data_IF_697615374005
#
_entry.id   IF_697615374005
#
_cell.length_a   1.000
_cell.length_b   1.000
_cell.length_c   1.000
_cell.angle_alpha   90.00
_cell.angle_beta   90.00
_cell.angle_gamma   90.00
#
_symmetry.space_group_name_H-M   'P 1'
#
loop_
_entity.id
_entity.type
_entity.pdbx_description
1 polymer ?
#
# COMPACT_ATOMS: atom_id res chain seq x y z
N UNK A 1 -25.52 17.02 -14.49
CA UNK A 1 -25.43 15.58 -13.67
C UNK A 1 -24.41 15.19 -15.17
N UNK A 2 -23.38 14.63 -14.02
CA UNK A 2 -21.97 14.14 -14.67
C UNK A 2 -21.89 12.46 -14.45
N UNK A 3 -22.94 12.02 -14.04
CA UNK A 3 -22.84 10.61 -14.02
C UNK A 3 -23.41 10.04 -12.94
N UNK A 4 -23.78 8.32 -12.86
CA UNK A 4 -24.14 7.71 -11.64
C UNK A 4 -23.00 6.88 -10.97
N UNK A 5 -23.25 6.65 -9.42
CA UNK A 5 -22.68 5.64 -8.87
C UNK A 5 -23.61 4.45 -8.91
N UNK A 6 -23.55 3.32 -8.24
CA UNK A 6 -23.91 2.04 -7.80
C UNK A 6 -23.04 1.61 -6.73
N UNK A 7 -22.82 1.77 -5.93
CA UNK A 7 -21.76 0.83 -4.78
C UNK A 7 -22.28 -0.39 -4.84
N UNK A 8 -23.49 -0.71 -4.38
CA UNK A 8 -23.98 -2.57 -4.42
C UNK A 8 -23.77 -3.32 -5.79
N UNK A 9 -23.01 -2.46 -6.79
CA UNK A 9 -22.32 -3.45 -7.81
C UNK A 9 -21.33 -4.14 -7.35
N UNK A 10 -20.34 -5.02 -8.61
CA UNK A 10 -19.19 -5.64 -8.43
C UNK A 10 -18.26 -4.25 -8.49
N UNK A 11 -16.92 -4.49 -8.43
CA UNK A 11 -15.55 -3.25 -8.36
C UNK A 11 -15.73 -3.71 -9.87
N UNK A 12 -15.66 -4.19 -10.74
CA UNK A 12 -15.41 -4.98 -12.04
C UNK A 12 -16.19 -4.09 -13.26
N UNK A 13 -17.60 -4.28 -12.34
CA UNK A 13 -18.59 -3.45 -13.20
C UNK A 13 -18.72 -2.32 -14.36
N UNK A 14 -19.12 -2.14 -15.28
CA UNK A 14 -18.76 -1.01 -16.04
C UNK A 14 -20.27 -0.22 -15.39
N UNK A 15 -21.27 -0.45 -15.03
CA UNK A 15 -22.21 -0.24 -14.97
C UNK A 15 -22.30 0.26 -13.14
N UNK A 16 -21.26 -0.21 -12.49
CA UNK A 16 -20.92 0.39 -11.14
C UNK A 16 -20.58 2.37 -11.45
N UNK A 17 -20.07 2.43 -12.44
CA UNK A 17 -19.73 3.81 -12.70
C UNK A 17 -19.74 4.16 -14.09
N UNK A 18 -20.85 5.00 -14.02
CA UNK A 18 -21.34 5.80 -15.50
C UNK A 18 -21.11 7.25 -15.35
N UNK A 19 -19.99 7.88 -15.94
CA UNK A 19 -19.27 9.05 -16.22
C UNK A 19 -19.41 9.74 -17.54
N UNK A 20 -19.81 10.81 -18.03
CA UNK A 20 -19.73 11.86 -19.15
C UNK A 20 -18.52 12.43 -19.03
N UNK A 21 -17.02 11.58 -19.77
CA UNK A 21 -16.04 11.63 -19.87
C UNK A 21 -15.70 12.96 -20.37
N UNK A 22 -16.57 13.36 -21.19
CA UNK A 22 -15.68 14.93 -21.98
C UNK A 22 -16.15 16.21 -20.97
N UNK A 23 -17.60 16.27 -20.31
CA UNK A 23 -17.84 16.68 -19.16
C UNK A 23 -16.42 16.96 -18.51
N UNK A 24 -16.76 16.02 -17.85
CA UNK A 24 -15.17 15.64 -16.64
C UNK A 24 -14.24 16.63 -16.95
N UNK A 25 -13.94 16.50 -18.22
CA UNK A 25 -12.50 16.84 -18.69
C UNK A 25 -12.39 18.38 -18.88
N UNK A 26 -13.84 18.87 -19.51
CA UNK A 26 -14.29 20.55 -19.53
C UNK A 26 -13.54 20.78 -18.13
N UNK A 27 -14.74 20.25 -17.01
CA UNK A 27 -14.50 20.76 -15.66
C UNK A 27 -13.31 20.84 -14.88
N UNK A 28 -12.79 19.50 -15.16
CA UNK A 28 -11.20 19.91 -15.09
C UNK A 28 -10.42 20.60 -15.39
N UNK A 29 -10.06 21.31 -16.20
CA UNK A 29 -9.36 22.20 -17.05
C UNK A 29 -10.30 23.39 -16.50
N UNK A 30 -11.30 23.53 -16.31
CA UNK A 30 -11.51 25.19 -15.48
C UNK A 30 -11.30 24.77 -13.73
N UNK A 31 -10.72 23.72 -13.73
CA UNK A 31 -9.77 24.07 -12.20
C UNK A 31 -10.89 22.89 -11.22
N UNK A 32 -11.61 22.17 -11.35
CA UNK A 32 -12.33 21.42 -10.39
C UNK A 32 -11.43 20.83 -10.17
N UNK A 33 -11.77 20.79 -8.47
CA UNK A 33 -10.88 19.40 -7.44
C UNK A 33 -11.75 18.51 -7.58
N UNK A 34 -11.41 17.21 -7.83
CA UNK A 34 -12.32 16.01 -7.14
C UNK A 34 -12.26 15.38 -5.89
N UNK A 35 -13.45 15.12 -5.40
CA UNK A 35 -12.81 14.41 -3.92
C UNK A 35 -12.05 12.95 -4.21
N UNK A 36 -12.01 12.84 -3.03
CA UNK A 36 -10.78 11.10 -3.28
C UNK A 36 -11.72 9.81 -3.80
N UNK A 37 -12.82 9.96 -3.27
CA UNK A 37 -13.67 9.20 -4.13
C UNK A 37 -13.99 8.96 -5.46
N UNK A 38 -14.14 9.90 -6.19
CA UNK A 38 -14.36 10.88 -7.28
C UNK A 38 -12.73 10.37 -8.08
N UNK A 39 -11.78 10.89 -7.55
CA UNK A 39 -10.28 10.96 -8.02
C UNK A 39 -10.21 9.30 -8.48
N UNK A 40 -10.49 8.36 -7.48
CA UNK A 40 -10.35 7.04 -7.56
C UNK A 40 -10.82 6.31 -8.96
N UNK A 41 -11.94 6.93 -9.21
CA UNK A 41 -13.05 6.73 -10.42
C UNK A 41 -12.37 7.07 -11.45
N UNK A 42 -11.94 8.34 -11.30
CA UNK A 42 -11.43 9.04 -12.34
C UNK A 42 -10.02 8.12 -12.72
N UNK A 43 -9.16 7.47 -11.90
CA UNK A 43 -7.82 7.01 -12.24
C UNK A 43 -8.38 5.73 -12.74
N UNK A 44 -9.40 4.71 -12.25
CA UNK A 44 -9.83 3.75 -12.87
C UNK A 44 -10.64 4.02 -14.44
N UNK A 45 -10.97 5.12 -14.49
CA UNK A 45 -11.22 5.04 -16.43
C UNK A 45 -9.81 6.34 -16.89
N UNK A 46 -8.69 6.35 -16.75
CA UNK A 46 -7.85 6.90 -16.64
C UNK A 46 -7.88 7.89 -17.09
N UNK A 47 -8.63 8.97 -16.67
CA UNK A 47 -8.46 10.46 -17.28
C UNK A 47 -7.73 11.20 -16.27
N UNK A 48 -7.20 10.69 -15.06
CA UNK A 48 -6.62 11.19 -13.97
C UNK A 48 -5.19 9.56 -13.66
N UNK A 49 -4.11 10.67 -13.64
CA UNK A 49 -2.76 9.60 -13.14
C UNK A 49 -3.00 9.16 -12.15
N UNK A 50 -3.18 7.65 -11.39
CA UNK A 50 -3.40 7.07 -10.71
C UNK A 50 -1.91 7.35 -9.56
N UNK A 51 -2.37 8.40 -8.66
CA UNK A 51 -1.75 8.69 -7.47
C UNK A 51 -1.25 7.13 -6.43
N UNK A 52 0.11 7.10 -6.32
CA UNK A 52 0.83 6.07 -5.50
C UNK A 52 0.28 6.71 -3.90
N UNK A 53 -0.70 5.72 -3.17
CA UNK A 53 -1.03 5.86 -1.83
C UNK A 53 -1.06 4.88 -1.02
N UNK A 54 0.28 5.23 -0.65
CA UNK A 54 1.08 3.68 0.46
C UNK A 54 -0.04 4.24 1.68
N UNK A 55 -0.16 3.00 2.25
CA UNK A 55 -0.70 2.94 3.72
C UNK A 55 0.32 2.72 4.59
N UNK A 56 1.15 3.67 4.90
CA UNK A 56 2.68 3.04 5.55
C UNK A 56 2.17 2.47 7.32
N UNK A 57 0.82 3.20 7.60
CA UNK A 57 0.33 2.53 9.30
C UNK A 57 0.09 1.34 9.05
N UNK A 58 -0.74 0.88 7.90
CA UNK A 58 -0.77 -0.79 7.65
C UNK A 58 -0.31 -1.69 7.19
N UNK A 59 0.54 -1.14 6.74
CA UNK A 59 1.82 -1.74 6.36
C UNK A 59 2.79 -2.39 7.56
N UNK A 60 2.79 -1.52 8.38
CA UNK A 60 3.70 -2.25 9.56
C UNK A 60 2.88 -3.64 10.24
N UNK A 61 3.45 -4.60 10.50
CA UNK A 61 3.47 -5.73 11.32
C UNK A 61 3.18 -5.36 12.72
N UNK A 62 2.28 -5.80 13.22
CA UNK A 62 1.46 -5.55 14.39
C UNK A 62 2.68 -5.74 15.61
N UNK A 63 2.76 -4.80 16.66
CA UNK A 63 3.56 -4.81 17.88
C UNK A 63 4.50 -6.95 17.71
N UNK A 64 3.03 -7.23 18.22
CA UNK A 64 3.47 -9.11 18.20
C UNK A 64 4.40 -9.45 17.15
N UNK A 65 3.71 -8.72 16.18
CA UNK A 65 5.00 -9.53 14.94
C UNK A 65 6.11 -8.79 15.13
N UNK A 66 6.70 -7.53 15.36
CA UNK A 66 8.12 -6.76 15.59
C UNK A 66 8.57 -7.64 16.58
N UNK A 67 8.02 -7.71 17.64
CA UNK A 67 8.58 -8.29 18.78
C UNK A 67 9.31 -9.60 18.79
N UNK A 68 8.57 -10.77 17.81
CA UNK A 68 9.07 -11.75 17.85
C UNK A 68 9.78 -12.18 16.72
N UNK A 69 9.89 -10.96 15.75
CA UNK A 69 10.72 -10.68 14.96
C UNK A 69 12.63 -10.53 15.27
N UNK A 70 12.45 -9.68 16.58
CA UNK A 70 13.22 -8.62 17.71
C UNK A 70 13.97 -9.91 18.57
N UNK A 71 12.97 -10.99 19.16
CA UNK A 71 13.56 -11.87 19.74
C UNK A 71 14.43 -12.81 18.96
N UNK A 72 13.67 -13.54 17.75
CA UNK A 72 14.40 -14.17 17.14
C UNK A 72 15.77 -14.28 16.41
N UNK A 73 15.93 -12.80 16.00
CA UNK A 73 16.91 -11.83 15.56
C UNK A 73 18.06 -12.07 16.48
N UNK A 74 17.67 -11.63 17.82
CA UNK A 74 18.54 -11.45 19.35
C UNK A 74 19.01 -12.78 19.38
N UNK A 75 18.09 -13.94 19.79
CA UNK A 75 18.79 -15.64 19.54
C UNK A 75 19.36 -15.83 18.60
N UNK A 76 18.82 -15.56 17.59
CA UNK A 76 19.90 -15.96 16.24
C UNK A 76 21.61 -15.26 16.61
N UNK A 77 21.56 -13.90 16.69
CA UNK A 77 23.01 -13.11 16.79
C UNK A 77 23.61 -13.72 18.63
N UNK A 78 23.09 -14.61 19.29
CA UNK A 78 23.20 -14.75 20.66
C UNK A 78 23.82 -16.18 20.15
N UNK A 79 23.24 -17.24 19.64
CA UNK A 79 23.26 -18.37 18.85
C UNK A 79 24.61 -18.16 17.68
N UNK A 80 24.86 -17.48 17.13
CA UNK A 80 25.98 -17.24 16.19
C UNK A 80 27.42 -16.68 16.81
N UNK A 81 27.15 -16.34 18.20
CA UNK A 81 28.07 -15.38 18.99
C UNK A 81 28.74 -16.73 20.38
N UNK A 82 28.10 -17.09 20.61
CA UNK A 82 28.01 -18.73 20.95
C UNK A 82 29.11 -19.89 20.11
N UNK A 83 28.70 -19.93 19.02
CA UNK A 83 29.11 -20.71 17.50
C UNK A 83 30.50 -20.59 17.05
N UNK A 84 30.52 -19.21 17.46
CA UNK A 84 32.02 -18.34 17.14
C UNK A 84 32.72 -18.55 18.39
N UNK A 85 32.85 -18.78 19.43
CA UNK A 85 33.79 -18.76 20.58
C UNK A 85 34.53 -19.90 20.78
N UNK A 86 34.27 -21.52 20.03
CA UNK A 86 35.04 -22.39 20.12
C UNK A 86 35.49 -22.09 19.15
N UNK A 87 36.27 -21.46 18.49
CA UNK A 87 37.45 -21.49 17.36
C UNK A 87 38.80 -20.74 18.17
N UNK A 88 38.68 -20.32 19.07
CA UNK A 88 39.81 -19.40 19.67
C UNK A 88 40.48 -19.78 20.76
N UNK A 89 40.09 -21.81 20.93
CA UNK A 89 41.19 -22.23 21.68
C UNK A 89 41.46 -23.52 20.95
N UNK A 90 41.69 -23.76 20.05
CA UNK A 90 42.60 -24.41 18.81
C UNK A 90 43.82 -23.76 18.15
N UNK A 91 44.01 -22.66 18.24
CA UNK A 91 44.75 -22.34 17.82
C UNK A 91 46.28 -21.78 18.27
N UNK A 92 46.21 -21.74 19.68
CA UNK A 92 47.69 -21.31 20.74
C UNK A 92 48.00 -22.75 21.70
N UNK A 93 48.37 -23.59 20.83
CA UNK A 93 49.54 -24.78 21.59
C UNK A 93 49.99 -25.74 20.18
#
# INVERSE_FOLDING_TARGET
>A
KLGTYNPLLPKDSEERVKMDLERVQYWLGKGAEPTDRVSRMLEAAGVVAKKDRANLKKGVPGKKATERAKEKAAKAAEAAEAAAAPAEEAAAE
#
